data_IF_311157318073
#
_entry.id   IF_311157318073
#
_cell.length_a   1.000
_cell.length_b   1.000
_cell.length_c   1.000
_cell.angle_alpha   90.00
_cell.angle_beta   90.00
_cell.angle_gamma   90.00
#
_symmetry.space_group_name_H-M   'P 1'
#
loop_
_entity.id
_entity.type
_entity.pdbx_description
1 polymer ?
#
# COMPACT_ATOMS: atom_id res chain seq x y z
N UNK A 1 10.58 -6.47 21.73
CA UNK A 1 9.39 -6.27 20.14
C UNK A 1 8.29 -5.07 20.89
N UNK A 2 8.45 -3.79 20.33
CA UNK A 2 7.53 -2.84 20.91
C UNK A 2 6.15 -3.21 20.47
N UNK A 3 6.07 -3.93 18.95
CA UNK A 3 4.56 -4.52 18.48
C UNK A 3 3.65 -5.16 19.69
N UNK A 4 4.52 -6.25 20.08
CA UNK A 4 3.87 -7.01 21.42
C UNK A 4 3.47 -6.51 22.37
N UNK A 5 4.29 -5.37 22.85
CA UNK A 5 3.99 -4.63 23.86
C UNK A 5 3.07 -3.88 23.94
N UNK A 6 2.76 -3.01 22.32
CA UNK A 6 1.30 -2.36 22.57
C UNK A 6 0.26 -3.77 21.70
N UNK A 7 0.37 -4.77 22.07
CA UNK A 7 -0.63 -5.72 21.84
C UNK A 7 -1.39 -5.47 20.21
N UNK A 8 -0.14 -5.20 19.00
CA UNK A 8 -0.57 -4.94 18.27
C UNK A 8 -0.10 -6.31 17.06
N UNK A 9 -1.19 -6.93 16.40
CA UNK A 9 0.07 -7.94 15.54
C UNK A 9 0.07 -7.44 14.38
N UNK A 10 1.36 -7.73 13.76
CA UNK A 10 2.13 -7.45 12.70
C UNK A 10 1.60 -8.01 11.09
N UNK A 11 0.65 -6.98 10.12
CA UNK A 11 -0.48 -7.58 9.75
C UNK A 11 0.52 -7.08 8.05
N UNK A 12 1.95 -7.42 8.05
CA UNK A 12 2.51 -7.29 7.07
C UNK A 12 2.53 -8.30 5.76
N UNK A 13 1.89 -8.51 5.14
CA UNK A 13 2.70 -9.86 4.66
C UNK A 13 3.90 -10.10 4.24
N UNK A 14 4.62 -11.60 4.80
CA UNK A 14 5.65 -12.01 3.93
C UNK A 14 6.01 -12.17 2.52
N UNK A 15 7.26 -11.85 1.96
CA UNK A 15 7.27 -11.85 0.66
C UNK A 15 7.10 -13.76 0.70
N UNK A 16 6.98 -14.00 -0.63
CA UNK A 16 7.17 -15.35 -1.27
C UNK A 16 8.07 -16.57 -0.40
N UNK A 17 9.41 -15.43 -0.75
CA UNK A 17 10.93 -15.84 -0.75
C UNK A 17 10.97 -15.76 0.97
N UNK A 18 10.12 -15.75 1.87
CA UNK A 18 10.61 -14.91 3.51
C UNK A 18 10.83 -16.60 3.96
N UNK A 19 12.28 -16.12 4.86
CA UNK A 19 12.64 -17.45 5.33
C UNK A 19 12.73 -16.91 6.99
N UNK A 20 12.19 -17.80 7.70
CA UNK A 20 12.29 -17.59 8.97
C UNK A 20 13.59 -17.53 9.47
N UNK A 21 13.43 -16.18 10.90
CA UNK A 21 15.14 -15.83 10.96
C UNK A 21 14.76 -16.35 12.40
N UNK A 22 14.33 -16.88 13.42
CA UNK A 22 14.40 -17.24 14.75
C UNK A 22 13.77 -18.80 14.68
N UNK A 23 14.84 -20.19 14.26
CA UNK A 23 14.47 -21.30 14.21
C UNK A 23 14.23 -21.71 15.60
N UNK A 24 13.22 -22.74 15.86
CA UNK A 24 12.67 -23.41 17.55
C UNK A 24 13.79 -24.00 18.34
N UNK A 25 15.17 -24.20 17.83
CA UNK A 25 16.10 -24.25 18.26
C UNK A 25 17.07 -22.97 19.18
N UNK A 26 16.24 -21.83 19.03
CA UNK A 26 17.13 -20.76 19.74
C UNK A 26 16.03 -20.77 21.16
N UNK A 27 16.93 -20.14 22.21
CA UNK A 27 15.70 -20.24 23.26
C UNK A 27 15.29 -19.18 23.27
N UNK A 28 15.21 -18.09 22.29
CA UNK A 28 14.81 -16.79 22.22
C UNK A 28 13.16 -16.69 21.91
N UNK A 29 12.05 -15.58 22.49
CA UNK A 29 11.20 -15.67 21.93
C UNK A 29 10.87 -15.41 20.56
N UNK A 30 9.75 -16.65 20.14
CA UNK A 30 9.27 -16.47 18.83
C UNK A 30 9.14 -15.16 18.07
N UNK A 31 9.81 -14.31 17.21
CA UNK A 31 9.61 -13.20 16.60
C UNK A 31 8.36 -13.40 15.71
N UNK A 32 7.16 -11.79 15.96
CA UNK A 32 6.14 -12.08 15.34
C UNK A 32 5.93 -11.90 14.04
N UNK A 33 6.63 -12.03 13.36
CA UNK A 33 7.00 -12.04 11.93
C UNK A 33 7.11 -13.56 11.25
N UNK A 34 7.81 -13.96 12.45
CA UNK A 34 7.87 -15.50 12.31
C UNK A 34 6.78 -16.07 12.31
N UNK A 35 5.55 -15.59 13.53
CA UNK A 35 4.62 -16.53 13.52
C UNK A 35 3.33 -16.41 12.62
N UNK A 36 3.75 -15.43 12.08
CA UNK A 36 2.85 -14.78 10.39
C UNK A 36 3.52 -16.12 9.31
N UNK A 37 4.76 -16.15 9.46
CA UNK A 37 5.48 -17.13 8.50
C UNK A 37 5.26 -18.87 8.74
N UNK A 38 4.89 -19.02 9.92
CA UNK A 38 4.48 -20.61 10.44
C UNK A 38 3.08 -21.07 9.85
N UNK A 39 2.26 -19.91 10.25
CA UNK A 39 1.15 -19.74 9.83
C UNK A 39 0.55 -19.76 8.72
N UNK A 40 1.00 -19.13 7.72
CA UNK A 40 1.56 -19.22 5.80
C UNK A 40 1.69 -20.34 5.32
N UNK A 41 2.54 -20.99 6.27
CA UNK A 41 3.05 -22.39 5.84
C UNK A 41 1.93 -23.34 6.13
N UNK A 42 1.17 -23.28 7.69
CA UNK A 42 0.14 -24.41 7.57
C UNK A 42 -1.30 -24.23 6.99
N UNK A 43 -1.71 -23.37 6.61
CA UNK A 43 -2.85 -22.49 6.55
C UNK A 43 -3.03 -21.93 4.74
N UNK A 44 -1.65 -21.42 4.52
CA UNK A 44 -1.73 -21.32 3.57
C UNK A 44 -1.89 -19.64 3.13
N UNK A 45 -1.82 -18.90 2.23
CA UNK A 45 -1.48 -17.51 1.83
C UNK A 45 -2.63 -16.62 2.08
N UNK A 46 -3.60 -17.54 0.97
CA UNK A 46 -4.83 -16.93 0.93
C UNK A 46 -5.69 -16.87 2.41
N UNK A 47 -5.82 -17.66 2.92
CA UNK A 47 -6.18 -18.47 4.59
C UNK A 47 -5.53 -17.13 5.32
N UNK A 48 -4.48 -16.77 5.08
CA UNK A 48 -3.77 -15.79 6.16
C UNK A 48 -4.22 -14.11 5.69
N UNK A 49 -4.53 -13.72 4.56
CA UNK A 49 -5.13 -12.54 4.16
C UNK A 49 -6.41 -12.42 4.56
N UNK A 50 -7.05 -13.27 5.00
CA UNK A 50 -8.28 -13.36 5.26
C UNK A 50 -8.54 -13.12 6.73
N UNK A 51 -7.70 -13.82 7.59
CA UNK A 51 -8.16 -13.83 9.09
C UNK A 51 -7.32 -12.73 10.03
N UNK A 52 -6.04 -12.01 8.64
CA UNK A 52 -5.24 -10.97 9.24
C UNK A 52 -5.46 -10.09 9.32
N UNK A 53 -7.03 -9.72 8.62
CA UNK A 53 -8.10 -8.65 8.11
C UNK A 53 -6.75 -7.41 7.28
N UNK A 54 -5.70 -8.16 6.35
CA UNK A 54 -4.95 -7.36 5.58
C UNK A 54 -5.78 -7.27 4.07
N UNK A 55 -7.29 -7.53 4.07
CA UNK A 55 -7.90 -7.21 2.91
C UNK A 55 -8.47 -6.25 2.98
N UNK A 56 -9.29 -5.70 4.02
CA UNK A 56 -9.19 -4.39 4.22
C UNK A 56 -8.56 -3.50 3.53
N UNK A 57 -7.20 -3.48 4.24
CA UNK A 57 -5.97 -2.67 4.05
C UNK A 57 -5.79 -2.06 2.50
N UNK A 58 -5.93 -3.63 1.95
CA UNK A 58 -5.56 -3.30 0.29
C UNK A 58 -6.64 -2.64 -0.46
N UNK A 59 -8.07 -2.96 -0.14
CA UNK A 59 -9.04 -1.96 -0.55
C UNK A 59 -8.64 -0.80 -0.37
N UNK A 60 -8.37 -0.10 0.59
CA UNK A 60 -8.62 1.05 1.19
C UNK A 60 -6.89 2.18 -0.06
N UNK A 61 -5.95 0.81 0.67
CA UNK A 61 -5.23 1.30 -0.32
C UNK A 61 -5.18 1.62 -2.11
N UNK A 62 -5.84 0.41 -2.52
CA UNK A 62 -6.39 0.39 -4.08
C UNK A 62 -6.89 1.61 -4.17
N UNK A 63 -8.30 2.07 -3.45
CA UNK A 63 -9.17 3.06 -3.82
C UNK A 63 -8.05 4.72 -3.60
N UNK A 64 -7.59 4.54 -2.66
CA UNK A 64 -6.72 5.92 -2.65
C UNK A 64 -5.70 6.10 -3.75
N UNK A 65 -5.21 5.16 -4.72
CA UNK A 65 -4.31 5.03 -5.68
C UNK A 65 -4.99 5.45 -6.74
N UNK A 66 -5.90 4.76 -6.95
CA UNK A 66 -7.19 5.58 -8.00
C UNK A 66 -7.36 6.78 -8.22
N UNK A 67 -7.89 7.63 -6.99
CA UNK A 67 -8.02 8.74 -6.44
C UNK A 67 -6.96 9.52 -6.65
N UNK A 68 -5.68 9.08 -6.38
CA UNK A 68 -4.60 9.89 -6.57
C UNK A 68 -4.53 10.27 -8.36
N UNK A 69 -4.31 9.10 -8.78
CA UNK A 69 -4.20 8.85 -10.27
C UNK A 69 -5.23 9.84 -10.77
N UNK A 70 -6.59 9.85 -10.52
CA UNK A 70 -7.40 10.83 -11.21
C UNK A 70 -6.90 11.88 -10.55
N UNK A 71 -6.70 12.67 -9.83
CA UNK A 71 -6.56 13.75 -9.48
C UNK A 71 -5.45 14.32 -9.70
N UNK A 72 -4.28 13.72 -10.04
CA UNK A 72 -3.29 14.14 -10.68
C UNK A 72 -3.09 14.64 -12.13
N UNK A 73 -4.13 13.20 -13.27
CA UNK A 73 -4.70 13.97 -14.45
C UNK A 73 -5.49 14.57 -14.13
N UNK A 74 -6.61 14.67 -13.55
CA UNK A 74 -7.67 16.35 -13.78
C UNK A 74 -6.89 17.46 -13.52
N UNK A 75 -5.72 17.63 -12.64
CA UNK A 75 -5.40 18.58 -12.23
C UNK A 75 -3.99 19.08 -13.53
N UNK A 76 -3.18 18.17 -14.25
CA UNK A 76 -2.79 18.27 -15.72
C UNK A 76 -3.66 19.08 -16.52
N UNK A 77 -4.35 18.04 -16.60
CA UNK A 77 -5.73 18.22 -18.02
C UNK A 77 -6.46 20.04 -17.48
N UNK A 78 -6.60 20.30 -16.74
CA UNK A 78 -7.51 21.43 -15.88
C UNK A 78 -6.20 22.86 -16.09
N UNK A 79 -5.12 22.36 -15.90
CA UNK A 79 -3.62 23.40 -16.41
C UNK A 79 -3.23 23.91 -17.52
N UNK A 80 -3.03 22.18 -18.08
CA UNK A 80 -3.44 22.50 -19.88
C UNK A 80 -4.61 23.61 -20.55
N UNK A 81 -5.28 23.28 -20.41
CA UNK A 81 -6.78 23.35 -20.87
C UNK A 81 -6.39 25.81 -20.45
N UNK A 82 -6.32 25.70 -19.28
CA UNK A 82 -6.39 27.54 -18.59
C UNK A 82 -4.66 27.95 -19.24
N UNK A 83 -3.67 26.90 -19.54
CA UNK A 83 -2.89 27.79 -20.41
C UNK A 83 -2.88 27.61 -22.36
N UNK A 84 -3.96 26.81 -22.70
CA UNK A 84 -4.14 26.89 -23.76
C UNK A 84 -5.27 28.37 -24.00
N UNK A 85 -6.15 28.44 -23.17
CA UNK A 85 -6.95 29.06 -23.21
C UNK A 85 -6.21 30.81 -23.29
N UNK A 86 -5.15 30.69 -22.06
CA UNK A 86 -4.52 32.00 -21.72
C UNK A 86 -4.03 32.70 -23.29
N UNK A 87 -3.22 31.01 -23.88
CA UNK A 87 -2.66 31.82 -24.77
C UNK A 87 -3.38 32.25 -25.99
N UNK A 88 -4.88 31.49 -26.38
CA UNK A 88 -5.44 31.69 -27.11
C UNK A 88 -6.07 33.40 -27.32
N UNK A 89 -6.27 33.75 -25.88
CA UNK A 89 -6.56 34.90 -25.73
C UNK A 89 -5.19 35.90 -26.04
N UNK A 90 -4.58 35.75 -25.31
CA UNK A 90 -3.19 36.78 -25.94
C UNK A 90 -2.88 36.73 -27.62
N UNK A 91 -3.11 35.79 -27.93
CA UNK A 91 -3.43 35.90 -29.55
C UNK A 91 -4.07 36.85 -29.88
N UNK A 92 -5.19 36.62 -29.50
CA UNK A 92 -6.64 36.93 -30.11
C UNK A 92 -6.28 39.24 -29.96
N UNK A 93 -5.59 38.92 -28.47
CA UNK A 93 -4.96 40.93 -28.51
C UNK A 93 -4.01 41.12 -29.53
N UNK A 94 -3.03 40.56 -30.15
CA UNK A 94 -2.73 40.69 -31.08
C UNK A 94 -2.17 40.81 -32.30
N UNK A 95 -3.42 40.19 -32.46
CA UNK A 95 -4.07 40.03 -33.60
C UNK A 95 -5.17 41.77 -34.17
N UNK A 96 -5.64 41.79 -33.50
CA UNK A 96 -6.89 42.98 -33.25
C UNK A 96 -5.70 44.19 -32.74
#
# INVERSE_FOLDING_TARGET
DEIAQHGAKAVIPPRKDAKIWLHGNTNAAPHPRDQNLRYIRKHGRKKWKRDSGYHRRSLAETTMFVSKRSLVVLYVLVNLTIRRLSCSSNVLRLIA
#
